data_IF_300998079420
#
_entry.id   IF_300998079420
#
_cell.length_a   1.000
_cell.length_b   1.000
_cell.length_c   1.000
_cell.angle_alpha   90.00
_cell.angle_beta   90.00
_cell.angle_gamma   90.00
#
_symmetry.space_group_name_H-M   'P 1'
#
loop_
_entity.id
_entity.type
_entity.pdbx_description
1 polymer ?
#
# COMPACT_ATOMS: atom_id res chain seq x y z
N UNK A 1 -1.96 22.07 -6.20
CA UNK A 1 -1.67 20.70 -6.01
C UNK A 1 -2.31 19.77 -5.05
N UNK A 2 -2.91 19.02 -5.33
CA UNK A 2 -3.91 18.08 -4.95
C UNK A 2 -3.27 17.41 -3.66
N UNK A 3 -3.69 17.00 -1.82
CA UNK A 3 -3.18 16.12 -1.51
C UNK A 3 -3.14 15.15 -1.87
N UNK A 4 -3.38 14.47 -2.87
CA UNK A 4 -2.77 13.19 -3.51
C UNK A 4 -1.75 13.31 -4.24
N UNK A 5 -1.52 14.47 -4.93
CA UNK A 5 -0.65 14.40 -5.74
C UNK A 5 0.80 14.89 -4.57
N UNK A 6 0.69 15.78 -3.77
CA UNK A 6 1.57 16.12 -2.74
C UNK A 6 2.18 14.20 -1.68
N UNK A 7 1.53 13.42 -2.03
CA UNK A 7 1.31 12.11 -1.16
C UNK A 7 2.22 11.00 -1.86
N UNK A 8 1.70 11.19 -3.60
CA UNK A 8 2.31 10.70 -4.18
C UNK A 8 4.00 11.31 -4.33
N UNK A 9 4.14 12.52 -4.10
CA UNK A 9 5.41 12.63 -4.41
C UNK A 9 6.25 12.27 -3.30
N UNK A 10 5.84 11.89 -2.15
CA UNK A 10 6.33 11.53 -0.86
C UNK A 10 6.25 10.01 -0.98
N UNK A 11 5.82 9.29 -1.91
CA UNK A 11 5.93 7.92 -1.88
C UNK A 11 6.88 7.82 -2.77
N UNK A 12 6.79 8.65 -3.91
CA UNK A 12 7.77 8.15 -5.25
C UNK A 12 7.34 7.00 -6.27
N UNK A 13 8.24 6.80 -7.09
CA UNK A 13 8.21 4.74 -7.47
C UNK A 13 8.27 4.02 -6.57
N UNK A 14 7.20 2.77 -6.82
CA UNK A 14 6.66 2.96 -7.77
C UNK A 14 5.07 2.93 -8.02
N UNK A 15 4.71 3.94 -7.34
CA UNK A 15 3.28 4.33 -6.93
C UNK A 15 2.80 5.57 -8.32
N UNK A 16 1.72 5.23 -8.24
CA UNK A 16 0.81 5.80 -9.62
C UNK A 16 -0.33 6.43 -8.58
N UNK A 17 -1.26 7.92 -9.15
CA UNK A 17 -2.41 7.72 -9.05
C UNK A 17 -3.39 7.19 -10.30
N UNK A 18 -4.46 6.40 -9.81
CA UNK A 18 -5.28 5.64 -10.85
C UNK A 18 -6.96 5.47 -9.92
N UNK A 19 -7.39 5.99 -10.87
CA UNK A 19 -9.03 6.37 -10.82
C UNK A 19 -10.00 4.64 -10.45
N UNK A 20 -10.33 4.59 -9.30
CA UNK A 20 -11.30 3.55 -9.07
C UNK A 20 -12.64 3.90 -8.59
N UNK A 21 -13.62 3.30 -9.04
CA UNK A 21 -15.28 3.78 -8.84
C UNK A 21 -15.20 5.08 -9.11
N UNK A 22 -14.55 5.87 -10.11
CA UNK A 22 -14.67 7.25 -9.35
C UNK A 22 -13.83 8.22 -8.73
N UNK A 23 -13.12 7.83 -8.10
CA UNK A 23 -12.38 8.47 -7.14
C UNK A 23 -11.09 7.87 -7.72
N UNK A 24 -10.05 9.05 -7.43
CA UNK A 24 -8.29 8.81 -7.39
C UNK A 24 -8.06 8.46 -6.43
N UNK A 25 -7.53 6.88 -6.33
CA UNK A 25 -6.53 6.63 -5.43
C UNK A 25 -4.90 6.56 -5.78
N UNK A 26 -4.35 6.18 -4.60
CA UNK A 26 -2.92 5.70 -4.52
C UNK A 26 -2.76 4.78 -5.37
N UNK A 27 -2.16 3.98 -6.19
CA UNK A 27 -2.32 2.86 -6.71
C UNK A 27 -0.74 1.55 -6.80
N UNK A 28 -0.28 0.79 -6.67
CA UNK A 28 0.68 0.10 -6.90
C UNK A 28 0.49 -1.33 -7.49
N UNK A 29 1.02 -1.48 -8.56
CA UNK A 29 1.59 -3.36 -9.07
C UNK A 29 2.14 -3.40 -8.32
N UNK A 30 2.29 -4.81 -8.37
CA UNK A 30 3.69 -6.09 -7.67
C UNK A 30 3.54 -7.04 -8.31
N UNK A 31 4.19 -8.25 -8.55
CA UNK A 31 3.24 -9.37 -8.37
C UNK A 31 2.27 -10.17 -8.74
N UNK A 32 1.63 -10.92 -8.44
CA UNK A 32 -0.25 -11.06 -8.62
C UNK A 32 -0.55 -10.11 -7.86
N UNK A 33 -0.20 -9.40 -7.31
CA UNK A 33 -0.85 -8.42 -6.61
C UNK A 33 -0.96 -6.79 -6.63
N UNK A 34 -1.99 -5.60 -6.50
CA UNK A 34 -1.97 -4.56 -6.66
C UNK A 34 -2.50 -3.96 -5.15
N UNK A 35 -2.14 -2.83 -4.98
CA UNK A 35 -2.22 -1.67 -3.88
C UNK A 35 -3.53 -0.90 -4.65
N UNK A 36 -4.35 -0.38 -3.72
CA UNK A 36 -5.81 0.62 -3.73
C UNK A 36 -5.53 1.23 -2.22
N UNK A 37 -5.57 2.56 -1.88
CA UNK A 37 -5.42 3.52 -0.80
C UNK A 37 -6.63 4.63 -1.56
N UNK A 38 -7.01 4.55 -0.94
CA UNK A 38 -8.65 5.34 -0.73
C UNK A 38 -8.67 6.26 0.12
N UNK A 39 -9.16 7.38 -0.21
CA UNK A 39 -9.39 8.54 1.37
C UNK A 39 -8.31 9.00 1.60
N UNK A 40 -7.26 9.11 0.82
CA UNK A 40 -5.76 9.67 1.33
C UNK A 40 -5.63 11.21 1.31
N UNK A 41 -6.97 11.49 1.16
CA UNK A 41 -7.14 13.22 1.80
C UNK A 41 -7.46 13.45 3.11
N UNK A 42 -7.32 12.42 3.99
CA UNK A 42 -8.43 12.31 5.42
C UNK A 42 -7.23 12.04 6.24
N UNK A 43 -7.22 11.69 7.53
CA UNK A 43 -6.38 11.72 8.69
C UNK A 43 -6.12 10.47 8.17
N UNK A 44 -7.14 9.03 8.37
CA UNK A 44 -6.56 7.77 8.16
C UNK A 44 -7.06 7.73 6.38
N UNK A 45 -6.71 6.68 6.25
CA UNK A 45 -7.02 6.24 4.59
C UNK A 45 -7.16 4.01 4.64
N UNK A 46 -7.52 4.00 4.01
CA UNK A 46 -7.67 2.81 3.45
C UNK A 46 -7.38 1.63 2.78
N UNK A 47 -6.11 0.78 3.06
CA UNK A 47 -5.78 0.23 1.42
C UNK A 47 -6.65 -1.05 1.25
N UNK A 48 -6.72 -1.08 0.10
CA UNK A 48 -7.43 -2.41 -0.58
C UNK A 48 -5.89 -3.44 -0.83
N UNK A 49 -6.42 -4.54 -1.08
CA UNK A 49 -5.23 -5.32 -1.46
C UNK A 49 -5.64 -6.25 -2.38
N UNK A 50 -5.59 -6.14 -3.65
CA UNK A 50 -6.19 -6.98 -4.61
C UNK A 50 -4.81 -7.99 -5.53
N UNK A 51 -5.74 -8.81 -5.87
CA UNK A 51 -5.03 -10.03 -6.58
C UNK A 51 -4.89 -9.28 -8.06
N UNK A 52 -4.48 -9.96 -8.98
CA UNK A 52 -4.40 -9.48 -10.20
C UNK A 52 -5.18 -10.24 -11.20
N UNK A 53 -4.88 -11.85 -11.48
CA UNK A 53 -5.71 -12.30 -11.65
C UNK A 53 -6.25 -13.55 -10.90
N UNK A 54 -7.24 -13.77 -10.70
CA UNK A 54 -8.54 -12.93 -11.05
C UNK A 54 -8.06 -12.09 -10.02
N UNK A 55 -8.95 -10.88 -10.76
CA UNK A 55 -9.51 -9.53 -10.42
C UNK A 55 -10.14 -9.56 -8.68
N UNK A 56 -9.66 -10.13 -7.41
CA UNK A 56 -10.30 -10.11 -6.31
C UNK A 56 -9.75 -9.41 -5.41
N UNK A 57 -10.50 -8.78 -4.32
CA UNK A 57 -10.36 -8.18 -3.23
C UNK A 57 -9.86 -9.30 -1.76
N UNK A 58 -9.03 -9.46 -1.86
CA UNK A 58 -7.89 -10.05 -0.53
C UNK A 58 -7.74 -9.76 0.99
N UNK A 59 -7.87 -8.17 1.07
CA UNK A 59 -7.65 -7.86 1.74
C UNK A 59 -8.18 -6.11 2.09
N UNK A 60 -8.39 -5.73 3.03
CA UNK A 60 -9.12 -4.71 3.19
C UNK A 60 -8.09 -4.43 4.77
N UNK A 61 -7.59 -3.07 5.12
CA UNK A 61 -6.66 -2.55 6.19
C UNK A 61 -7.32 -1.16 6.20
N UNK A 62 -8.11 -0.98 7.35
CA UNK A 62 -8.92 0.69 7.60
C UNK A 62 -8.17 0.78 8.82
N UNK A 63 -8.61 2.37 9.24
CA UNK A 63 -8.31 3.49 9.95
C UNK A 63 -6.41 3.69 9.75
N UNK A 64 -5.77 3.62 8.53
CA UNK A 64 -4.11 4.06 8.85
C UNK A 64 -3.99 5.03 8.41
N UNK A 65 -3.28 5.61 9.93
CA UNK A 65 -3.07 7.05 9.46
C UNK A 65 -2.49 7.63 8.43
N UNK A 66 -2.58 8.25 7.56
CA UNK A 66 -2.10 8.81 6.61
C UNK A 66 -0.56 9.26 6.52
N UNK A 67 -0.10 9.77 7.66
CA UNK A 67 1.23 10.01 7.74
C UNK A 67 1.72 8.78 7.80
N UNK A 68 1.39 7.75 8.53
CA UNK A 68 2.63 6.40 8.44
C UNK A 68 2.40 5.93 7.03
N UNK A 69 1.44 6.28 5.80
CA UNK A 69 0.95 5.49 4.93
C UNK A 69 2.41 4.93 4.23
N UNK A 70 3.11 5.65 3.91
CA UNK A 70 5.07 5.20 3.74
C UNK A 70 4.86 3.38 4.03
N UNK A 71 5.45 4.05 5.45
CA UNK A 71 5.87 2.37 5.97
C UNK A 71 4.93 1.78 6.30
N UNK A 72 3.66 1.84 5.98
CA UNK A 72 2.70 0.32 6.15
C UNK A 72 2.55 0.18 4.60
N UNK A 73 2.63 0.93 3.22
CA UNK A 73 2.59 0.46 2.31
C UNK A 73 4.19 -0.46 2.18
N UNK A 74 5.31 -0.16 2.26
CA UNK A 74 6.55 -1.11 2.36
C UNK A 74 6.09 -2.38 3.10
N UNK A 75 5.96 -2.28 4.41
CA UNK A 75 5.58 -3.42 5.30
C UNK A 75 4.44 -4.34 4.06
N UNK A 76 3.54 -4.23 3.79
CA UNK A 76 2.29 -4.86 3.26
C UNK A 76 3.29 -5.09 1.85
N UNK A 77 3.87 -4.48 1.08
CA UNK A 77 4.54 -4.91 -0.10
C UNK A 77 5.28 -6.27 0.11
N UNK A 78 5.98 -5.84 1.27
CA UNK A 78 7.49 -7.32 1.52
C UNK A 78 6.67 -8.23 2.03
N UNK A 79 5.58 -8.17 2.25
CA UNK A 79 4.57 -9.49 3.23
C UNK A 79 3.69 -10.35 2.15
N UNK A 80 3.37 -9.40 1.31
CA UNK A 80 2.52 -10.13 -0.26
C UNK A 80 3.57 -10.50 -1.06
N UNK A 81 4.75 -9.76 -1.18
CA UNK A 81 5.50 -10.59 -1.74
C UNK A 81 6.87 -11.73 -1.43
N UNK A 82 5.73 -11.95 -0.14
CA UNK A 82 6.49 -12.81 0.70
C UNK A 82 8.28 -12.48 0.87
N UNK A 83 8.70 -11.68 0.98
CA UNK A 83 10.40 -11.36 1.49
C UNK A 83 10.61 -11.48 2.75
N UNK A 84 10.09 -11.51 3.76
CA UNK A 84 10.77 -11.86 4.72
C UNK A 84 11.07 -13.61 5.19
N UNK A 85 10.29 -14.03 4.60
CA UNK A 85 10.79 -15.70 4.26
C UNK A 85 11.50 -15.55 3.37
N UNK A 86 12.48 -15.01 2.57
CA UNK A 86 13.91 -15.10 2.03
C UNK A 86 14.42 -14.48 2.81
N UNK A 87 14.45 -13.88 3.70
CA UNK A 87 15.59 -13.19 4.66
C UNK A 87 16.40 -13.65 5.70
N UNK A 88 16.99 -14.36 5.68
CA UNK A 88 17.53 -15.19 6.69
C UNK A 88 18.29 -14.05 8.02
N UNK A 89 16.91 -14.48 8.85
CA UNK A 89 17.64 -13.58 10.42
C UNK A 89 18.82 -14.25 10.82
N UNK A 90 19.76 -13.90 11.25
CA UNK A 90 20.95 -13.95 12.53
C UNK A 90 20.48 -13.66 14.32
N UNK A 91 19.91 -12.62 13.98
CA UNK A 91 19.72 -11.55 15.19
C UNK A 91 18.42 -10.70 15.16
N UNK A 92 17.26 -10.62 15.94
CA UNK A 92 16.18 -9.83 16.01
C UNK A 92 15.73 -9.65 17.53
N UNK A 93 15.75 -8.44 18.02
CA UNK A 93 15.68 -8.10 18.94
C UNK A 93 14.41 -7.58 19.47
N UNK A 94 13.32 -8.23 18.43
CA UNK A 94 12.18 -7.15 18.70
C UNK A 94 11.05 -8.59 19.14
N UNK A 95 9.97 -7.93 20.03
CA UNK A 95 8.45 -8.87 19.83
C UNK A 95 7.51 -8.60 18.73
N UNK A 96 7.59 -9.56 18.08
CA UNK A 96 6.57 -9.47 17.14
C UNK A 96 5.04 -9.63 17.35
#
# INVERSE_FOLDING_TARGET
MRQIDKLLQTLGEPYDIRGFDGEDCIHRKFGNYEFEVSGTGRRHCVLYVWTVSPRVVVAIYKNIPTEHIKDVLGYYASIYQNIPDQIQVERQDIKV
#
